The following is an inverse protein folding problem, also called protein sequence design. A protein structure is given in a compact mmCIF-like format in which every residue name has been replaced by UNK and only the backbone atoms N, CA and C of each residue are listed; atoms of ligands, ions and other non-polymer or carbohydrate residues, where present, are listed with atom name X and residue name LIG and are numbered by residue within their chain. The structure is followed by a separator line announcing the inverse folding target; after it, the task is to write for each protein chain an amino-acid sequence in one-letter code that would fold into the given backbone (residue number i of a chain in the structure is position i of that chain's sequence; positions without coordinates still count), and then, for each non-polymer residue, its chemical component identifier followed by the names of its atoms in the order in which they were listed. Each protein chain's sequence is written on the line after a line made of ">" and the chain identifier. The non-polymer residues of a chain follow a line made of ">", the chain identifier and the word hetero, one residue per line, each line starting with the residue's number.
data_IF_774916934252
#
_entry.id   IF_774916934252
#
_cell.length_a   1.000
_cell.length_b   1.000
_cell.length_c   1.000
_cell.angle_alpha   90.00
_cell.angle_beta   90.00
_cell.angle_gamma   90.00
#
_symmetry.space_group_name_H-M   'P 1'
#
loop_
_entity.id
_entity.type
_entity.pdbx_description
1 polymer ?
#
# COMPACT_ATOMS: atom_id res chain seq x y z
N UNK A 1 -19.42 -5.98 4.75
CA UNK A 1 -18.42 -5.40 6.11
C UNK A 1 -18.95 -5.07 7.23
N UNK A 2 -19.66 -6.40 7.67
CA UNK A 2 -20.17 -7.21 9.55
C UNK A 2 -19.22 -7.97 8.90
N UNK A 3 -18.01 -8.61 8.30
CA UNK A 3 -16.78 -9.12 8.70
C UNK A 3 -15.27 -8.93 8.77
N UNK A 4 -15.08 -7.42 8.99
CA UNK A 4 -13.72 -6.88 9.20
C UNK A 4 -13.60 -6.74 10.90
N UNK A 5 -13.21 -7.90 11.50
CA UNK A 5 -12.57 -7.56 13.08
C UNK A 5 -12.45 -6.34 13.56
N UNK A 6 -12.88 -5.90 14.77
CA UNK A 6 -12.59 -4.68 14.75
C UNK A 6 -11.16 -4.82 15.66
N UNK A 7 -10.28 -5.47 16.04
CA UNK A 7 -9.02 -5.85 15.98
C UNK A 7 -8.08 -6.28 15.20
N UNK A 8 -9.04 -5.36 13.65
CA UNK A 8 -7.90 -5.55 12.48
C UNK A 8 -7.05 -4.57 12.65
N UNK A 9 -5.61 -4.77 12.58
CA UNK A 9 -4.58 -3.89 12.49
C UNK A 9 -3.90 -3.34 11.25
N UNK A 10 -4.74 -4.13 10.33
CA UNK A 10 -4.16 -3.89 8.88
C UNK A 10 -4.83 -4.13 7.98
N UNK A 11 -5.18 -3.15 7.37
CA UNK A 11 -6.29 -3.05 6.01
C UNK A 11 -5.52 -3.34 4.51
N UNK A 12 -5.47 -3.91 3.37
CA UNK A 12 -4.96 -4.72 2.48
C UNK A 12 -6.21 -4.29 1.38
N UNK A 13 -5.86 -2.80 0.50
CA UNK A 13 -6.60 -2.76 -0.49
C UNK A 13 -5.83 -3.41 -1.85
N UNK A 14 -6.51 -4.38 -2.25
CA UNK A 14 -5.72 -4.87 -3.40
C UNK A 14 -6.27 -4.10 -4.32
N UNK A 15 -5.64 -4.21 -6.25
CA UNK A 15 -6.39 -3.72 -7.22
C UNK A 15 -7.13 -4.48 -7.87
N UNK A 16 -7.78 -3.78 -9.13
CA UNK A 16 -8.98 -4.52 -9.72
C UNK A 16 -9.73 -3.31 -10.40
N UNK A 17 -10.85 -3.83 -11.43
CA UNK A 17 -11.04 -2.45 -12.29
C UNK A 17 -12.69 -2.57 -11.84
N UNK A 18 -12.95 -2.78 -10.45
CA UNK A 18 -14.38 -2.42 -9.84
C UNK A 18 -13.97 -1.63 -8.85
N UNK A 19 -13.09 -0.78 -8.97
CA UNK A 19 -12.96 0.40 -7.91
C UNK A 19 -13.67 1.74 -7.98
N UNK A 20 -14.11 2.42 -9.24
CA UNK A 20 -15.86 3.29 -9.65
C UNK A 20 -16.54 2.57 -8.52
N UNK A 21 -16.81 1.87 -7.70
CA UNK A 21 -17.70 2.40 -6.54
C UNK A 21 -18.16 3.13 -5.79
N UNK A 22 -19.21 3.36 -5.29
CA UNK A 22 -19.72 4.87 -4.10
C UNK A 22 -20.17 3.58 -2.99
N UNK A 23 -19.20 3.63 -2.33
CA UNK A 23 -19.39 2.70 -1.02
C UNK A 23 -19.25 3.47 0.13
N UNK A 24 -20.14 4.01 1.04
CA UNK A 24 -19.57 5.48 1.79
C UNK A 24 -19.18 4.35 3.16
N UNK A 25 -19.48 3.36 3.40
CA UNK A 25 -19.13 2.39 4.48
C UNK A 25 -17.74 2.07 4.42
N UNK A 26 -17.50 2.06 3.53
CA UNK A 26 -15.92 1.41 3.22
C UNK A 26 -14.72 2.96 3.37
N UNK A 27 -15.53 4.29 2.55
CA UNK A 27 -15.10 5.54 3.16
C UNK A 27 -14.93 6.00 4.43
N UNK A 28 -15.80 5.73 5.29
CA UNK A 28 -16.00 5.75 6.66
C UNK A 28 -15.01 4.79 7.11
N UNK A 29 -15.06 3.65 6.74
CA UNK A 29 -14.14 2.74 7.29
C UNK A 29 -12.58 3.32 7.31
N UNK A 30 -12.36 3.40 6.43
CA UNK A 30 -10.53 3.67 5.26
C UNK A 30 -10.50 5.20 6.73
N UNK A 31 -11.17 6.27 6.22
CA UNK A 31 -11.35 7.64 7.00
C UNK A 31 -11.47 7.56 8.23
N UNK A 32 -11.64 6.44 9.38
CA UNK A 32 -11.32 6.05 11.09
C UNK A 32 -10.39 5.31 11.08
N UNK A 33 -9.59 4.51 10.33
CA UNK A 33 -8.72 3.86 10.40
C UNK A 33 -7.52 4.57 10.16
N UNK A 34 -7.44 5.48 9.49
CA UNK A 34 -6.14 6.78 8.43
C UNK A 34 -6.31 7.42 9.43
N UNK A 35 -6.94 8.11 10.29
CA UNK A 35 -7.02 9.10 11.45
C UNK A 35 -7.14 8.42 12.79
N UNK A 36 -6.88 7.49 12.79
CA UNK A 36 -6.96 6.72 14.18
C UNK A 36 -5.38 6.06 13.94
N UNK A 37 -4.56 6.12 12.90
CA UNK A 37 -3.32 5.71 13.04
C UNK A 37 -3.03 4.36 12.92
N UNK A 38 -4.36 3.51 12.02
CA UNK A 38 -4.61 1.68 11.91
C UNK A 38 -4.02 1.86 10.09
N UNK A 39 -3.27 0.66 10.31
CA UNK A 39 -1.84 0.64 9.27
C UNK A 39 -3.30 0.04 7.87
N UNK A 40 -2.63 0.71 7.02
CA UNK A 40 -3.36 0.15 5.49
C UNK A 40 -2.57 0.78 4.58
N UNK A 41 -2.50 -0.86 3.49
CA UNK A 41 -1.38 -0.08 2.05
C UNK A 41 -2.94 -0.70 0.89
N UNK A 42 -2.66 0.33 0.25
CA UNK A 42 -3.22 0.23 -1.24
C UNK A 42 -2.68 0.00 -2.29
N UNK A 43 -3.09 -0.74 -3.46
CA UNK A 43 -2.04 -0.76 -4.53
C UNK A 43 -2.88 -0.79 -5.88
N UNK A 44 -2.19 0.01 -7.23
CA UNK A 44 -3.15 -0.10 -8.29
C UNK A 44 -4.40 0.97 -8.20
N UNK A 45 -5.84 -0.01 -8.69
CA UNK A 45 -7.25 1.11 -8.81
C UNK A 45 -7.01 1.16 -6.78
N UNK A 46 -7.00 0.34 -6.19
CA UNK A 46 -7.52 0.88 -5.27
C UNK A 46 -6.81 2.25 -4.66
N UNK A 47 -5.43 2.85 -4.91
CA UNK A 47 -4.71 3.98 -4.44
C UNK A 47 -5.90 5.13 -5.23
N UNK A 48 -6.51 4.99 -6.59
CA UNK A 48 -7.34 5.62 -7.35
C UNK A 48 -8.79 5.86 -6.51
N UNK A 49 -9.47 5.00 -5.64
CA UNK A 49 -10.30 5.17 -4.81
C UNK A 49 -10.00 6.00 -3.59
N UNK A 50 -8.56 5.84 -3.03
CA UNK A 50 -8.62 6.72 -1.84
C UNK A 50 -8.59 8.28 -2.62
N UNK A 51 -7.93 8.52 -3.76
CA UNK A 51 -7.68 9.83 -4.19
C UNK A 51 -9.21 10.35 -4.46
N UNK A 52 -9.84 9.64 -4.80
CA UNK A 52 -11.46 9.92 -5.04
C UNK A 52 -12.21 10.48 -4.11
N UNK A 53 -11.56 9.76 -3.25
CA UNK A 53 -12.54 10.15 -2.01
C UNK A 53 -12.00 10.97 -0.89
N UNK A 54 -10.80 11.88 -1.50
CA UNK A 54 -10.21 12.27 -0.40
C UNK A 54 -8.68 12.16 0.57
N UNK A 55 -8.91 10.76 0.62
CA UNK A 55 -8.42 9.76 1.55
C UNK A 55 -7.10 9.94 1.46
N UNK A 56 -6.28 10.42 0.76
CA UNK A 56 -4.81 10.92 0.46
C UNK A 56 -4.34 11.98 1.09
N UNK A 57 -5.25 13.26 1.44
CA UNK A 57 -5.35 14.32 2.11
C UNK A 57 -4.17 14.39 3.22
N UNK A 58 -3.11 15.13 3.10
CA UNK A 58 -1.44 14.98 4.02
C UNK A 58 -1.10 13.87 4.19
N UNK A 59 -1.16 12.71 3.04
CA UNK A 59 -0.11 11.99 2.81
C UNK A 59 0.85 12.32 1.85
N UNK A 60 2.00 11.83 2.13
CA UNK A 60 2.52 11.62 0.43
C UNK A 60 1.93 9.98 -0.33
N UNK A 61 1.99 10.12 -1.17
CA UNK A 61 1.79 9.15 -1.87
C UNK A 61 2.01 8.92 -3.13
N UNK A 62 1.83 7.48 -3.91
CA UNK A 62 1.82 7.44 -5.47
C UNK A 62 0.85 6.43 -5.81
N UNK A 63 0.64 6.01 -7.25
CA UNK A 63 -0.34 5.15 -7.49
C UNK A 63 -0.20 4.76 -8.88
N UNK A 64 -0.48 4.02 -9.61
CA UNK A 64 -0.58 3.73 -11.46
C UNK A 64 -0.17 5.03 -12.41
N UNK A 65 -1.25 6.07 -12.35
CA UNK A 65 -0.88 7.38 -12.87
C UNK A 65 -1.69 8.66 -12.11
N UNK A 66 -0.96 9.67 -11.40
CA UNK A 66 -1.52 10.69 -11.06
C UNK A 66 -2.84 11.69 -11.90
N UNK A 67 -2.54 11.40 -13.52
CA UNK A 67 -3.47 12.12 -14.12
C UNK A 67 -4.69 11.35 -14.80
N UNK A 68 -4.97 10.80 -14.00
CA UNK A 68 -6.25 9.89 -13.89
C UNK A 68 -7.28 10.82 -13.30
N UNK A 69 -6.97 10.99 -12.07
CA UNK A 69 -7.25 12.28 -10.54
C UNK A 69 -7.84 13.94 -11.11
N UNK A 70 -7.33 14.05 -12.35
CA UNK A 70 -7.21 15.60 -12.48
C UNK A 70 -8.75 16.01 -12.48
N UNK A 71 -9.71 15.03 -12.40
CA UNK A 71 -11.06 15.34 -12.13
C UNK A 71 -11.65 14.89 -10.90
N UNK A 72 -10.59 14.34 -9.92
CA UNK A 72 -11.56 14.15 -8.75
C UNK A 72 -11.69 15.71 -8.23
N UNK A 73 -12.98 15.91 -7.52
CA UNK A 73 -13.21 17.13 -6.15
C UNK A 73 -12.32 17.20 -5.16
N UNK A 74 -12.41 15.76 -4.55
CA UNK A 74 -11.70 15.32 -3.59
C UNK A 74 -10.20 15.08 -3.19
N UNK A 75 -9.58 15.18 -4.65
CA UNK A 75 -8.04 15.33 -4.61
C UNK A 75 -7.48 16.20 -4.33
N UNK A 76 -7.10 17.42 -3.69
CA UNK A 76 -6.54 18.17 -3.32
C UNK A 76 -4.86 18.47 -3.06
N UNK A 77 -4.14 17.26 -2.84
CA UNK A 77 -2.99 17.55 -2.59
C UNK A 77 -2.00 17.04 -3.82
N UNK A 78 -2.26 17.28 -4.51
CA UNK A 78 -1.26 17.30 -5.72
C UNK A 78 0.30 16.82 -6.11
N UNK A 79 0.21 17.77 -5.14
CA UNK A 79 2.25 18.26 -4.96
C UNK A 79 2.53 16.73 -4.24
N UNK A 80 1.74 16.00 -3.21
CA UNK A 80 2.53 15.14 -2.58
C UNK A 80 2.26 13.62 -2.94
N UNK A 81 2.39 13.92 -4.95
CA UNK A 81 2.34 12.90 -5.68
C UNK A 81 3.47 12.28 -5.46
N UNK A 82 4.75 11.29 -5.60
CA UNK A 82 5.52 11.14 -5.99
C UNK A 82 6.12 9.70 -6.84
N UNK A 83 6.57 9.90 -8.12
CA UNK A 83 6.52 9.32 -8.92
C UNK A 83 7.57 7.97 -8.46
N UNK A 84 7.34 6.76 -7.62
CA UNK A 84 7.88 6.05 -7.05
C UNK A 84 7.31 4.73 -6.97
N UNK A 85 7.81 3.89 -6.99
CA UNK A 85 7.46 2.27 -7.26
C UNK A 85 5.92 1.76 -5.80
N UNK A 86 6.88 2.48 -4.86
CA UNK A 86 5.89 2.72 -3.75
C UNK A 86 6.47 3.46 -2.98
N UNK A 87 5.22 4.01 -1.83
CA UNK A 87 5.26 5.16 -0.93
C UNK A 87 4.53 4.51 0.40
N UNK A 88 5.20 4.77 1.50
CA UNK A 88 4.99 4.80 2.77
C UNK A 88 5.33 6.04 3.21
N UNK A 89 3.98 6.63 3.81
CA UNK A 89 4.10 7.99 4.73
C UNK A 89 2.79 7.53 5.74
N UNK A 90 3.27 7.45 7.43
CA UNK A 90 2.75 7.39 8.56
C UNK A 90 2.23 6.00 8.30
N UNK A 91 0.72 5.73 8.61
CA UNK A 91 0.25 4.48 8.22
C UNK A 91 -0.16 4.23 7.29
N UNK A 92 -0.10 4.66 6.34
CA UNK A 92 -0.55 4.44 4.55
C UNK A 92 0.46 4.03 3.72
N UNK A 93 0.89 2.66 2.97
CA UNK A 93 1.13 2.89 1.93
C UNK A 93 0.76 2.55 0.70
N UNK A 94 1.06 3.34 -0.39
CA UNK A 94 0.29 3.28 -1.41
C UNK A 94 1.72 2.76 -2.74
N UNK A 95 1.05 1.71 -3.81
CA UNK A 95 1.87 0.98 -4.65
C UNK A 95 1.09 1.58 -5.83
N UNK A 96 2.04 1.47 -7.22
CA UNK A 96 1.46 1.26 -8.88
C UNK A 96 1.35 0.27 -8.40
N UNK A 97 0.36 -0.75 -9.46
CA UNK A 97 0.43 -2.08 -9.67
C UNK A 97 1.39 -3.20 -10.40
N UNK A 98 2.32 -2.64 -10.69
CA UNK A 98 3.75 -3.18 -11.09
C UNK A 98 4.72 -3.31 -9.76
N UNK A 99 4.14 -2.75 -8.36
CA UNK A 99 5.13 -3.31 -7.55
C UNK A 99 5.14 -4.16 -6.57
N UNK A 100 4.20 -5.18 -7.06
CA UNK A 100 4.15 -5.74 -5.62
C UNK A 100 4.81 -6.48 -4.32
N UNK A 101 6.07 -6.84 -4.81
CA UNK A 101 6.97 -7.01 -4.10
C UNK A 101 7.61 -5.75 -2.84
N UNK A 102 7.54 -4.55 -3.74
CA UNK A 102 8.30 -3.42 -2.93
C UNK A 102 6.80 -2.60 -2.41
N UNK A 103 5.66 -3.17 -2.40
CA UNK A 103 4.78 -3.36 -1.74
C UNK A 103 4.67 -3.51 -0.65
N UNK A 104 4.72 -4.94 -0.76
CA UNK A 104 5.00 -6.16 0.38
C UNK A 104 6.10 -5.84 1.56
N UNK A 105 7.32 -5.57 0.70
CA UNK A 105 7.95 -4.77 1.31
C UNK A 105 7.93 -3.88 2.45
N UNK A 106 7.41 -2.88 2.16
CA UNK A 106 6.59 -1.71 2.74
C UNK A 106 5.96 -1.74 3.64
N UNK A 107 4.64 -2.43 2.95
CA UNK A 107 3.69 -3.02 4.11
C UNK A 107 4.62 -4.08 5.29
N UNK A 108 5.17 -4.86 5.09
CA UNK A 108 5.93 -5.56 6.04
C UNK A 108 6.84 -4.93 7.20
N UNK A 109 7.29 -4.09 6.76
CA UNK A 109 7.57 -2.68 7.27
C UNK A 109 7.15 -1.75 8.46
N UNK A 110 6.45 -1.65 7.59
CA UNK A 110 5.13 -0.69 9.12
C UNK A 110 4.36 -1.36 9.64
N UNK A 111 4.66 -2.57 9.51
CA UNK A 111 3.63 -3.77 10.47
C UNK A 111 4.64 -3.64 11.80
N UNK A 112 5.76 -3.69 11.28
CA UNK A 112 7.18 -4.67 11.94
C UNK A 112 7.15 -5.81 11.91
N UNK A 113 6.78 -6.58 11.11
CA UNK A 113 6.68 -8.21 10.89
C UNK A 113 8.03 -8.74 11.15
N UNK A 114 9.18 -8.17 10.78
CA UNK A 114 10.59 -8.78 11.47
C UNK A 114 11.28 -7.57 11.31
N UNK A 115 12.43 -7.96 11.55
CA UNK A 115 13.13 -6.63 11.84
C UNK A 115 14.16 -6.26 9.74
N UNK A 116 13.85 -4.97 9.61
CA UNK A 116 14.18 -4.69 8.02
C UNK A 116 14.91 -5.68 7.42
N UNK A 117 16.39 -6.23 8.26
CA UNK A 117 17.33 -7.13 7.42
C UNK A 117 16.66 -8.24 6.91
N UNK A 118 15.99 -8.70 7.77
CA UNK A 118 14.79 -10.24 7.34
C UNK A 118 14.44 -10.18 6.56
N UNK A 119 13.03 -8.66 6.41
CA UNK A 119 12.39 -8.57 5.24
C UNK A 119 12.86 -8.75 4.10
N UNK A 120 14.58 -7.73 3.97
CA UNK A 120 15.02 -7.33 2.71
C UNK A 120 15.18 -9.21 2.40
N UNK A 121 16.04 -9.53 3.44
CA UNK A 121 16.44 -10.94 2.84
C UNK A 121 15.00 -11.61 2.17
N UNK A 122 13.79 -11.94 2.82
CA UNK A 122 12.61 -12.84 2.19
C UNK A 122 12.25 -11.82 1.00
N UNK A 123 12.05 -10.62 1.07
CA UNK A 123 11.91 -10.15 -0.61
C UNK A 123 12.94 -10.17 -1.42
N UNK A 124 14.19 -10.47 -1.28
CA UNK A 124 15.37 -10.79 -2.63
C UNK A 124 14.76 -11.98 -2.63
N UNK A 125 14.78 -13.08 -1.45
CA UNK A 125 14.24 -14.83 -2.06
C UNK A 125 13.36 -14.77 -3.39
N UNK A 126 12.17 -13.62 -3.09
CA UNK A 126 10.78 -13.79 -4.51
C UNK A 126 10.91 -13.26 -5.27
N UNK A 127 12.43 -12.26 -5.05
CA UNK A 127 12.26 -11.41 -6.25
C UNK A 127 13.69 -11.96 -7.14
N UNK A 128 14.39 -13.00 -6.53
CA UNK A 128 15.88 -13.20 -7.69
C UNK A 128 16.04 -14.95 -7.59
N UNK A 129 15.09 -15.58 -7.09
CA UNK A 129 15.00 -16.79 -6.67
C UNK A 129 15.96 -17.12 -5.74
N UNK A 130 16.09 -18.63 -5.74
CA UNK A 130 16.58 -19.48 -4.68
C UNK A 130 18.19 -19.52 -4.41
N UNK A 131 18.57 -19.84 -5.72
CA UNK A 131 19.99 -20.04 -6.17
C UNK A 131 20.51 -18.47 -6.27
N UNK A 132 20.16 -17.60 -6.42
CA UNK A 132 20.79 -16.46 -6.47
C UNK A 132 20.89 -15.69 -4.69
N UNK A 133 19.89 -16.02 -4.44
CA UNK A 133 20.19 -15.80 -2.97
C UNK A 133 20.82 -16.56 -2.04
N UNK A 134 21.09 -18.35 -2.45
CA UNK A 134 22.09 -18.56 -1.70
C UNK A 134 23.48 -18.15 -2.31
N UNK A 135 23.92 -17.35 -3.32
CA UNK A 135 25.01 -17.03 -3.72
C UNK A 135 25.40 -15.52 -2.84
N UNK A 136 24.28 -14.75 -2.47
CA UNK A 136 24.49 -14.00 -1.82
C UNK A 136 24.21 -13.86 -0.09
N UNK A 137 23.20 -14.49 0.41
CA UNK A 137 23.17 -15.02 1.63
C UNK A 137 23.48 -16.18 2.04
N UNK A 138 23.47 -17.20 1.44
CA UNK A 138 24.01 -18.68 1.47
C UNK A 138 22.81 -19.38 1.84
N UNK A 139 22.72 -20.77 2.02
CA UNK A 139 21.40 -21.85 2.02
C UNK A 139 20.29 -21.36 2.93
N UNK A 140 19.02 -20.62 2.55
CA UNK A 140 18.27 -20.40 4.29
C UNK A 140 17.94 -21.67 5.01
N UNK A 141 18.30 -22.89 4.27
CA UNK A 141 17.42 -23.76 5.21
C UNK A 141 18.68 -24.70 5.74
N UNK A 142 20.08 -24.33 5.30
CA UNK A 142 20.96 -25.30 6.05
C UNK A 142 21.11 -24.73 7.64
#
# INVERSE_FOLDING_TARGET
>A
MEQIPADCELLILIGGNSWQIKNSVLKQLLQDRLKNNKFVGAICGAVDYLAKNGLLTNFKHTGNAQYLWKDFDQYQNKSDFLEEQTVRDHNLVTANGTAPLEFTKQVLKMIKFKNSEQIDKDIYLYEFGFYQYCQKYGNPYA
#
